data_IF_320937225961
#
_entry.id   IF_320937225961
#
_cell.length_a   1.000
_cell.length_b   1.000
_cell.length_c   1.000
_cell.angle_alpha   90.00
_cell.angle_beta   90.00
_cell.angle_gamma   90.00
#
_symmetry.space_group_name_H-M   'P 1'
#
loop_
_entity.id
_entity.type
_entity.pdbx_description
1 polymer ?
#
# COMPACT_ATOMS: atom_id res chain seq x y z
N UNK A 1 4.79 4.06 21.30
CA UNK A 1 4.79 4.15 20.01
C UNK A 1 4.52 3.34 18.84
N UNK A 2 5.75 2.86 18.64
CA UNK A 2 5.81 1.98 17.88
C UNK A 2 5.03 0.66 17.98
N UNK A 3 5.62 -0.02 19.43
CA UNK A 3 4.77 -1.36 19.99
C UNK A 3 3.72 -1.03 20.09
N UNK A 4 2.50 -0.28 20.37
CA UNK A 4 1.36 0.40 20.32
C UNK A 4 0.42 -0.19 18.97
N UNK A 5 1.62 0.34 18.06
CA UNK A 5 0.79 0.36 16.33
C UNK A 5 1.24 -1.39 16.29
N UNK A 6 2.50 -1.58 16.55
CA UNK A 6 2.75 -3.46 16.30
C UNK A 6 1.57 -3.99 17.22
N UNK A 7 1.02 -3.98 18.25
CA UNK A 7 -0.03 -4.26 19.17
C UNK A 7 -1.19 -4.35 18.48
N UNK A 8 -1.80 -3.48 17.85
CA UNK A 8 -2.79 -3.23 17.10
C UNK A 8 -3.12 -3.69 16.21
N UNK A 9 -1.53 -3.66 14.93
CA UNK A 9 -1.45 -4.55 13.80
C UNK A 9 -1.93 -6.01 14.01
N UNK A 10 -0.99 -6.55 15.19
CA UNK A 10 -1.38 -8.08 15.44
C UNK A 10 -2.77 -8.49 15.72
N UNK A 11 -3.39 -7.74 16.27
CA UNK A 11 -5.42 -8.04 16.13
C UNK A 11 -5.78 -7.80 14.68
N UNK A 12 -5.32 -6.83 14.30
CA UNK A 12 -5.62 -6.49 12.89
C UNK A 12 -5.51 -7.84 11.65
N UNK A 13 -4.25 -8.19 11.51
CA UNK A 13 -3.64 -9.22 10.85
C UNK A 13 -4.17 -10.66 11.50
N UNK A 14 -4.49 -10.72 12.52
CA UNK A 14 -5.51 -11.81 12.75
C UNK A 14 -6.93 -12.13 12.49
N UNK A 15 -7.38 -11.09 12.60
CA UNK A 15 -9.13 -10.71 12.15
C UNK A 15 -8.85 -11.17 10.36
N UNK A 16 -8.10 -10.58 10.01
CA UNK A 16 -8.17 -10.47 8.19
C UNK A 16 -7.44 -11.80 7.78
N UNK A 17 -6.65 -12.70 8.37
CA UNK A 17 -6.35 -14.45 8.26
C UNK A 17 -7.83 -14.77 8.66
N UNK A 18 -8.80 -14.78 9.74
CA UNK A 18 -9.98 -15.25 9.88
C UNK A 18 -11.01 -14.88 8.49
N UNK A 19 -11.15 -13.38 8.10
CA UNK A 19 -11.62 -13.39 6.94
C UNK A 19 -11.39 -14.12 5.67
N UNK A 20 -10.08 -13.34 5.53
CA UNK A 20 -9.37 -14.26 4.08
C UNK A 20 -8.12 -14.84 4.31
N UNK A 21 -8.42 -16.38 4.52
CA UNK A 21 -7.45 -17.18 4.59
C UNK A 21 -6.04 -17.57 3.46
N UNK A 22 -4.85 -17.64 3.78
CA UNK A 22 -3.72 -18.01 2.84
C UNK A 22 -3.91 -18.78 2.06
N UNK A 23 -5.16 -19.78 1.91
CA UNK A 23 -4.95 -20.49 0.99
C UNK A 23 -6.08 -19.45 -0.27
N UNK A 24 -6.74 -18.66 0.53
CA UNK A 24 -7.50 -18.32 -0.43
C UNK A 24 -7.12 -16.96 -1.50
N UNK A 25 -5.75 -16.48 -0.90
CA UNK A 25 -4.75 -14.94 -1.23
C UNK A 25 -4.15 -15.88 -2.20
N UNK A 26 -3.42 -17.09 -2.07
CA UNK A 26 -3.00 -17.73 -3.07
C UNK A 26 -3.25 -17.81 -4.51
N UNK A 27 -5.17 -18.59 -4.49
CA UNK A 27 -5.71 -18.45 -5.45
C UNK A 27 -6.17 -17.48 -6.05
N UNK A 28 -5.85 -16.20 -5.20
CA UNK A 28 -6.70 -15.24 -5.92
C UNK A 28 -4.82 -14.42 -6.60
N UNK A 29 -3.61 -14.38 -5.90
CA UNK A 29 -2.39 -14.25 -6.22
C UNK A 29 -2.62 -14.89 -8.17
N UNK A 30 -2.44 -16.61 -8.11
CA UNK A 30 -2.39 -17.20 -9.76
C UNK A 30 -3.08 -16.76 -10.46
N UNK A 31 -3.93 -16.23 -10.40
CA UNK A 31 -5.16 -15.46 -11.45
C UNK A 31 -4.53 -14.14 -12.11
N UNK A 32 -3.50 -13.25 -11.29
CA UNK A 32 -3.25 -12.06 -11.15
C UNK A 32 -1.88 -11.56 -12.14
N UNK A 33 -1.80 -10.93 -12.86
CA UNK A 33 -0.64 -10.04 -14.01
C UNK A 33 0.70 -10.52 -12.82
N UNK A 34 1.62 -10.57 -13.07
CA UNK A 34 3.19 -10.27 -12.51
C UNK A 34 3.09 -9.01 -11.89
N UNK A 35 4.00 -8.97 -10.53
CA UNK A 35 3.55 -6.87 -10.15
C UNK A 35 4.34 -6.72 -10.95
N UNK A 36 4.58 -5.30 -11.30
CA UNK A 36 5.24 -4.15 -11.90
C UNK A 36 7.31 -4.36 -11.40
N UNK A 37 7.73 -4.46 -12.20
CA UNK A 37 9.46 -4.04 -11.68
C UNK A 37 9.73 -2.86 -10.79
N UNK A 38 9.29 -2.26 -10.11
CA UNK A 38 9.18 -1.48 -8.62
C UNK A 38 10.81 -1.32 -8.89
N UNK A 39 11.93 -1.80 -8.63
CA UNK A 39 13.19 -1.63 -8.89
C UNK A 39 13.54 -0.71 -9.84
N UNK A 40 13.19 -1.17 -11.02
CA UNK A 40 13.33 -1.16 -12.16
C UNK A 40 12.96 0.56 -12.52
N UNK A 41 11.84 0.79 -12.05
CA UNK A 41 11.37 2.30 -12.39
C UNK A 41 11.92 3.31 -11.30
N UNK A 42 12.53 2.90 -10.69
CA UNK A 42 13.80 3.81 -9.51
C UNK A 42 15.16 3.39 -9.97
N UNK A 43 15.62 2.54 -10.99
CA UNK A 43 16.69 2.75 -11.53
C UNK A 43 17.16 3.49 -12.58
N UNK A 44 17.70 4.69 -12.32
CA UNK A 44 18.06 5.88 -13.23
C UNK A 44 18.73 6.92 -12.52
N UNK A 45 19.70 7.54 -13.65
CA UNK A 45 20.34 8.46 -12.86
C UNK A 45 19.91 10.02 -12.40
N UNK A 46 18.72 9.98 -12.48
CA UNK A 46 18.26 11.10 -12.82
C UNK A 46 17.16 11.18 -11.35
N UNK A 47 17.02 12.17 -10.73
CA UNK A 47 16.30 12.11 -9.74
C UNK A 47 14.71 10.80 -9.64
N UNK A 48 14.37 10.05 -9.04
CA UNK A 48 13.11 9.29 -9.29
C UNK A 48 12.33 9.80 -7.78
N UNK A 49 10.99 9.99 -7.98
CA UNK A 49 10.15 10.09 -6.87
C UNK A 49 8.93 8.95 -6.54
N UNK A 50 9.17 8.39 -5.44
CA UNK A 50 8.39 8.14 -5.06
C UNK A 50 6.87 8.82 -4.17
N UNK A 51 5.70 9.00 -5.01
CA UNK A 51 5.13 10.21 -4.35
C UNK A 51 3.98 9.36 -3.50
N UNK A 52 3.77 9.64 -1.84
CA UNK A 52 2.87 9.16 -0.88
C UNK A 52 1.72 9.63 -0.88
N UNK A 53 0.23 8.61 -1.07
CA UNK A 53 -0.98 8.60 -0.94
C UNK A 53 -0.82 8.84 0.67
N UNK A 54 -1.23 9.69 1.45
CA UNK A 54 -1.22 9.88 2.92
C UNK A 54 -2.80 10.90 3.51
N UNK A 55 -3.63 10.40 4.08
CA UNK A 55 -4.40 11.67 4.44
C UNK A 55 -3.84 11.73 5.86
N UNK A 56 -3.45 10.91 6.71
CA UNK A 56 -2.76 11.44 8.22
C UNK A 56 -1.86 10.72 8.47
N UNK A 57 -0.99 11.39 9.83
CA UNK A 57 -0.04 11.09 10.23
C UNK A 57 -0.11 11.12 11.93
N UNK A 58 0.58 10.47 12.61
CA UNK A 58 0.41 10.54 14.43
C UNK A 58 1.12 12.01 14.83
N UNK A 59 2.40 12.84 13.97
CA UNK A 59 2.93 13.76 14.03
C UNK A 59 2.12 15.33 13.60
N UNK A 60 1.66 15.05 12.84
CA UNK A 60 1.03 16.13 11.84
C UNK A 60 -0.24 16.37 11.91
N UNK A 61 -1.33 15.16 12.64
CA UNK A 61 -3.20 15.03 12.50
C UNK A 61 -3.07 14.81 10.95
N UNK A 62 -4.50 15.64 10.62
CA UNK A 62 -5.04 15.07 9.08
C UNK A 62 -4.23 16.14 8.08
N UNK A 63 -3.62 15.44 7.15
CA UNK A 63 -2.78 16.54 6.49
C UNK A 63 -3.84 16.98 4.82
N UNK A 64 -4.98 15.85 4.84
CA UNK A 64 -6.11 16.38 3.61
C UNK A 64 -7.01 15.76 4.24
N UNK A 65 -7.99 17.07 4.12
CA UNK A 65 -9.36 16.79 5.12
C UNK A 65 -10.47 16.41 3.77
N UNK A 66 -10.10 16.57 2.59
CA UNK A 66 -11.24 15.99 1.49
C UNK A 66 -10.09 14.86 0.71
N UNK A 67 -9.57 13.60 0.99
CA UNK A 67 -9.19 12.46 0.72
C UNK A 67 -9.99 11.91 -0.22
N UNK A 68 -9.33 11.86 -1.25
CA UNK A 68 -9.57 10.74 -2.38
C UNK A 68 -8.59 9.91 -3.12
N UNK A 69 -8.25 9.20 -2.57
CA UNK A 69 -6.67 8.35 -2.72
C UNK A 69 -6.65 7.95 -4.00
N UNK A 70 -7.68 7.91 -5.30
CA UNK A 70 -7.80 7.68 -6.50
C UNK A 70 -7.65 8.90 -7.19
N UNK A 71 -8.09 9.94 -7.04
CA UNK A 71 -7.70 11.26 -7.56
C UNK A 71 -6.28 11.53 -7.23
N UNK A 72 -5.90 11.25 -5.95
CA UNK A 72 -4.57 11.85 -5.34
C UNK A 72 -3.38 11.14 -6.29
N UNK A 73 -3.96 9.59 -6.54
CA UNK A 73 -2.57 9.04 -7.54
C UNK A 73 -2.58 9.01 -8.77
N UNK A 74 -3.98 9.73 -9.11
CA UNK A 74 -3.81 9.80 -10.30
C UNK A 74 -2.80 11.36 -10.86
N UNK A 75 -3.56 12.33 -10.23
CA UNK A 75 -2.45 13.59 -10.32
C UNK A 75 -1.01 12.76 -9.55
N UNK A 76 -0.08 12.24 -8.85
CA UNK A 76 0.88 12.17 -9.09
C UNK A 76 1.45 10.91 -10.28
N UNK A 77 0.48 10.38 -11.04
CA UNK A 77 0.99 9.77 -12.20
C UNK A 77 0.80 10.76 -13.02
N UNK A 78 0.34 11.73 -13.38
CA UNK A 78 0.38 12.61 -14.51
C UNK A 78 1.37 13.94 -13.92
N UNK A 79 1.62 14.23 -12.58
CA UNK A 79 2.89 15.06 -12.46
C UNK A 79 4.34 13.93 -12.13
N UNK A 80 4.69 13.15 -12.86
CA UNK A 80 5.74 12.43 -13.62
C UNK A 80 5.89 11.00 -11.99
N UNK A 81 5.41 10.81 -11.20
CA UNK A 81 5.81 10.12 -9.98
C UNK A 81 6.26 8.79 -10.99
N UNK A 82 7.47 8.32 -10.62
CA UNK A 82 7.81 7.00 -10.89
C UNK A 82 7.03 6.03 -10.38
N UNK A 83 6.49 5.73 -8.75
CA UNK A 83 6.17 4.61 -8.39
C UNK A 83 5.29 5.89 -7.32
N UNK A 84 4.28 4.78 -6.77
CA UNK A 84 3.33 5.27 -5.62
C UNK A 84 3.29 4.64 -4.23
N UNK A 85 3.52 5.39 -3.37
CA UNK A 85 3.61 4.53 -1.89
C UNK A 85 2.12 5.02 -1.33
N UNK A 86 1.11 3.86 -1.21
CA UNK A 86 -0.47 3.94 -0.38
C UNK A 86 0.08 3.41 1.13
N UNK A 87 -0.15 4.39 2.01
CA UNK A 87 -0.67 3.98 3.37
C UNK A 87 -1.72 2.79 3.71
N UNK A 88 -1.75 2.19 4.06
CA UNK A 88 -2.71 0.96 4.49
C UNK A 88 -2.81 0.70 6.15
N UNK A 89 -2.35 1.52 6.73
CA UNK A 89 -2.53 1.14 8.51
C UNK A 89 -3.31 2.20 8.74
N UNK A 90 -4.35 1.83 9.22
CA UNK A 90 -5.53 2.07 9.30
C UNK A 90 -5.85 3.27 10.56
N UNK A 91 -5.35 2.63 12.07
CA UNK A 91 -5.64 3.50 13.12
C UNK A 91 -4.65 4.79 13.37
N UNK A 92 -3.48 5.31 12.98
CA UNK A 92 -2.92 6.48 12.83
C UNK A 92 -2.51 6.83 11.22
N UNK A 93 -2.57 6.37 10.50
CA UNK A 93 -2.14 6.98 9.77
C UNK A 93 -3.65 7.44 8.07
N UNK A 94 -4.54 6.85 8.70
CA UNK A 94 -6.68 6.34 8.36
C UNK A 94 -6.26 6.21 6.86
N UNK A 95 -5.40 5.12 6.55
CA UNK A 95 -5.16 4.09 5.61
C UNK A 95 -5.85 3.24 5.02
N UNK A 96 -6.00 2.54 4.28
CA UNK A 96 -7.13 1.14 4.49
C UNK A 96 -5.78 0.23 2.98
N UNK A 97 -6.12 -0.93 3.00
CA UNK A 97 -6.03 -1.81 1.79
C UNK A 97 -6.48 -1.75 0.84
N UNK A 98 -8.20 -1.12 1.08
CA UNK A 98 -8.60 -0.92 0.06
C UNK A 98 -8.21 0.19 -1.30
N UNK A 99 -7.47 0.91 -0.74
CA UNK A 99 -7.00 2.05 -1.20
C UNK A 99 -6.30 1.66 -2.27
N UNK A 100 -5.66 0.77 -1.81
CA UNK A 100 -4.05 0.75 -2.95
C UNK A 100 -5.46 -0.66 -4.03
N UNK A 101 -6.06 -1.12 -3.98
CA UNK A 101 -6.58 -1.68 -4.53
C UNK A 101 -7.29 -0.72 -5.71
N UNK A 102 -8.17 0.08 -5.13
CA UNK A 102 -8.50 1.03 -5.68
C UNK A 102 -7.70 1.89 -6.69
N UNK A 103 -6.63 2.33 -6.15
CA UNK A 103 -5.23 2.71 -6.87
C UNK A 103 -4.91 2.14 -8.31
N UNK A 104 -4.65 0.87 -7.84
CA UNK A 104 -4.23 -0.03 -9.23
C UNK A 104 -5.18 -0.04 -10.22
N UNK A 105 -6.48 0.14 -10.06
CA UNK A 105 -7.63 0.53 -10.88
C UNK A 105 -7.25 1.70 -12.05
N UNK A 106 -6.73 2.78 -11.59
CA UNK A 106 -6.66 3.93 -12.38
C UNK A 106 -5.07 4.19 -12.41
N UNK A 107 -4.24 3.75 -11.83
CA UNK A 107 -3.05 4.09 -12.53
C UNK A 107 -2.26 3.26 -13.01
N UNK A 108 -0.79 3.16 -13.71
CA UNK A 108 0.19 1.96 -14.17
C UNK A 108 1.05 2.05 -13.55
N UNK A 109 2.01 3.55 -12.72
CA UNK A 109 2.71 3.16 -11.96
C UNK A 109 3.38 1.75 -11.51
N UNK A 110 4.30 1.00 -10.66
CA UNK A 110 4.59 0.37 -10.07
C UNK A 110 4.18 1.36 -8.07
N UNK A 111 2.87 -0.10 -7.44
CA UNK A 111 2.61 1.17 -6.23
C UNK A 111 3.41 -0.18 -5.10
N UNK A 112 3.90 0.97 -3.64
CA UNK A 112 4.02 0.33 -2.46
C UNK A 112 3.33 0.22 -1.94
N UNK A 113 3.23 -0.91 -0.80
CA UNK A 113 2.34 -0.84 0.41
C UNK A 113 3.28 -0.68 1.36
N UNK A 114 2.92 0.75 2.10
CA UNK A 114 3.45 1.45 3.50
C UNK A 114 2.36 0.77 4.11
N UNK A 115 3.28 0.10 4.87
CA UNK A 115 2.54 -0.90 6.34
C UNK A 115 3.30 -0.97 7.26
N UNK A 116 3.05 -1.49 8.52
CA UNK A 116 4.46 -2.23 9.63
C UNK A 116 3.79 -4.05 9.38
N UNK A 117 4.44 -4.48 8.33
CA UNK A 117 4.72 -5.80 7.86
C UNK A 117 5.63 -6.58 8.72
N UNK A 118 5.00 -7.58 9.37
CA UNK A 118 5.79 -8.32 10.39
C UNK A 118 5.29 -10.41 10.01
N UNK A 119 4.28 -10.40 9.71
CA UNK A 119 3.64 -11.88 9.27
C UNK A 119 3.81 -11.80 7.35
N UNK A 120 4.08 -13.37 7.06
CA UNK A 120 3.66 -13.40 5.56
C UNK A 120 2.70 -13.22 4.98
N UNK A 121 2.10 -13.37 5.53
CA UNK A 121 0.01 -13.00 5.69
C UNK A 121 0.24 -11.84 5.06
N UNK A 122 0.71 -10.40 5.42
CA UNK A 122 0.74 -9.53 4.93
C UNK A 122 1.60 -9.47 3.57
N UNK A 123 2.65 -10.11 3.36
CA UNK A 123 3.09 -10.31 2.09
C UNK A 123 2.38 -10.80 0.88
N UNK A 124 1.43 -11.81 0.81
CA UNK A 124 0.64 -12.46 -0.10
C UNK A 124 -0.43 -12.05 0.20
N UNK A 125 -1.15 -11.05 0.86
CA UNK A 125 -1.90 -9.79 1.06
C UNK A 125 -1.86 -9.03 0.11
N UNK A 126 -0.28 -8.32 0.11
CA UNK A 126 0.30 -6.99 -0.64
C UNK A 126 -0.01 -7.34 -1.79
N UNK A 127 -0.05 -8.97 -2.37
CA UNK A 127 0.39 -8.76 -3.71
C UNK A 127 -1.04 -8.90 -4.38
N UNK A 128 -2.32 -9.56 -3.14
CA UNK A 128 -3.77 -9.58 -3.75
C UNK A 128 -4.54 -8.55 -3.68
N UNK A 129 -3.72 -7.36 -3.13
CA UNK A 129 -4.41 -6.11 -3.20
C UNK A 129 -3.58 -4.83 -4.75
N UNK A 130 -2.76 -5.50 -4.91
CA UNK A 130 -1.80 -5.10 -6.16
C UNK A 130 -0.10 -4.32 -5.91
N UNK A 131 -0.29 -4.59 -4.69
CA UNK A 131 1.38 -3.67 -4.26
C UNK A 131 2.38 -5.19 -5.25
N UNK A 132 3.00 -3.89 -6.14
CA UNK A 132 4.28 -4.32 -6.70
C UNK A 132 5.64 -4.18 -5.67
N UNK A 133 5.79 -3.55 -4.37
CA UNK A 133 6.43 -3.48 -3.57
C UNK A 133 6.16 -3.17 -2.05
N UNK A 134 6.49 -3.83 -1.21
CA UNK A 134 6.69 -3.74 0.41
C UNK A 134 7.21 -3.09 1.42
N UNK A 135 7.13 -2.37 2.44
CA UNK A 135 8.21 -1.96 3.32
C UNK A 135 7.93 -3.12 4.10
N UNK A 136 9.55 -3.41 4.50
CA UNK A 136 10.26 -3.80 5.69
C UNK A 136 10.27 -2.99 6.95
#
# INVERSE_FOLDING_TARGET
>A
MLDEIIAKKRKEVEQRKGILPLAHLRKRIAQQKPPLNFALALKDKHMRLIAEVKQASPSRGILCTNFNPTELATTYAQGGANAISVLTEVNYFKGSIDYLAAIREVVKLPLLRKDFIFDPYQVYESRVYGADALLL
#
